data_IF_374455696939
#
_entry.id   IF_374455696939
#
_cell.length_a   1.000
_cell.length_b   1.000
_cell.length_c   1.000
_cell.angle_alpha   90.00
_cell.angle_beta   90.00
_cell.angle_gamma   90.00
#
_symmetry.space_group_name_H-M   'P 1'
#
loop_
_entity.id
_entity.type
_entity.pdbx_description
1 polymer ?
#
# COMPACT_ATOMS: atom_id res chain seq x y z
N UNK A 1 -13.81 12.13 3.63
CA UNK A 1 -12.65 11.04 3.46
C UNK A 1 -11.83 11.30 2.06
N UNK A 2 -10.40 11.35 2.59
CA UNK A 2 -9.41 11.52 1.51
C UNK A 2 -10.04 10.82 0.59
N UNK A 3 -9.75 11.35 -0.61
CA UNK A 3 -9.72 10.67 -1.81
C UNK A 3 -7.98 10.37 -2.50
N UNK A 4 -7.88 8.96 -1.67
CA UNK A 4 -6.76 8.86 -2.60
C UNK A 4 -6.54 8.67 -3.88
N UNK A 5 -5.93 8.36 -5.19
CA UNK A 5 -5.55 8.31 -5.83
C UNK A 5 -4.74 6.76 -5.83
N UNK A 6 -5.79 6.00 -5.92
CA UNK A 6 -5.49 4.49 -5.44
C UNK A 6 -5.08 3.47 -7.05
N UNK A 7 -4.08 2.95 -7.42
CA UNK A 7 -3.81 2.10 -8.21
C UNK A 7 -3.74 0.63 -8.05
N UNK A 8 -4.31 -0.20 -8.75
CA UNK A 8 -3.66 -1.55 -8.59
C UNK A 8 -3.57 -2.39 -9.49
N UNK A 9 -2.18 -3.13 -9.14
CA UNK A 9 -1.93 -4.52 -10.14
C UNK A 9 -1.92 -6.11 -9.55
N UNK A 10 -1.85 -6.36 -10.74
CA UNK A 10 -1.77 -8.30 -10.35
C UNK A 10 -1.33 -8.73 -10.87
N UNK A 11 0.03 -9.32 -10.26
CA UNK A 11 1.67 -9.86 -10.33
C UNK A 11 1.90 -11.20 -10.12
N UNK A 12 0.33 -11.58 -9.64
CA UNK A 12 1.04 -13.20 -9.02
C UNK A 12 0.44 -14.23 -10.76
N UNK A 13 1.02 -15.74 -9.83
CA UNK A 13 1.03 -15.86 -11.30
C UNK A 13 -0.56 -16.95 -11.82
N UNK A 14 -1.20 -17.12 -10.83
CA UNK A 14 -2.93 -17.25 -11.23
C UNK A 14 -3.64 -16.96 -12.33
N UNK A 15 -3.95 -17.79 -13.29
CA UNK A 15 -4.68 -17.37 -14.63
C UNK A 15 -6.29 -16.82 -14.39
N UNK A 16 -6.55 -16.85 -13.13
CA UNK A 16 -8.26 -16.86 -12.62
C UNK A 16 -7.73 -15.49 -12.53
N UNK A 17 -6.51 -14.92 -12.21
CA UNK A 17 -6.41 -13.42 -12.38
C UNK A 17 -7.21 -12.56 -13.44
N UNK A 18 -7.32 -13.15 -14.32
CA UNK A 18 -7.99 -12.45 -15.65
C UNK A 18 -9.36 -12.51 -15.68
N UNK A 19 -10.17 -13.14 -15.09
CA UNK A 19 -11.59 -13.24 -14.47
C UNK A 19 -11.87 -12.80 -13.39
N UNK A 20 -11.01 -12.35 -12.31
CA UNK A 20 -10.86 -11.71 -11.23
C UNK A 20 -10.91 -9.50 -11.41
N UNK A 21 -12.10 -9.45 -10.36
CA UNK A 21 -11.82 -7.97 -10.35
C UNK A 21 -11.03 -7.68 -8.83
N UNK A 22 -10.44 -6.65 -8.86
CA UNK A 22 -9.65 -6.33 -7.62
C UNK A 22 -10.59 -5.75 -6.30
N UNK A 23 -10.33 -6.03 -5.79
CA UNK A 23 -11.48 -6.00 -4.18
C UNK A 23 -11.71 -4.21 -3.97
N UNK A 24 -12.75 -4.33 -3.71
CA UNK A 24 -12.94 -2.76 -3.47
C UNK A 24 -12.89 -2.37 -2.12
N UNK A 25 -12.04 -1.44 -1.44
CA UNK A 25 -12.36 -0.86 -0.41
C UNK A 25 -13.72 -0.88 0.73
N UNK A 26 -13.90 -1.64 1.44
CA UNK A 26 -15.24 -2.04 2.03
C UNK A 26 -15.65 -0.55 2.95
N UNK A 27 -15.37 0.42 3.05
CA UNK A 27 -15.58 2.23 3.46
C UNK A 27 -15.74 1.61 4.62
N UNK A 28 -15.06 1.02 5.56
CA UNK A 28 -15.84 0.42 7.21
C UNK A 28 -16.12 1.59 7.61
N UNK A 29 -17.43 1.88 8.34
CA UNK A 29 -17.56 2.96 9.55
C UNK A 29 -17.02 2.71 10.95
N UNK A 30 -15.71 2.72 10.68
CA UNK A 30 -14.94 2.26 11.48
C UNK A 30 -14.64 3.31 12.61
N UNK A 31 -15.13 4.51 12.58
CA UNK A 31 -14.61 5.94 12.69
C UNK A 31 -13.70 6.30 12.26
N UNK A 32 -12.72 5.47 11.62
CA UNK A 32 -11.15 5.64 11.04
C UNK A 32 -10.47 5.15 12.33
N UNK A 33 -10.80 4.03 12.67
CA UNK A 33 -9.91 3.04 13.47
C UNK A 33 -8.81 2.41 13.16
N UNK A 34 -8.81 1.93 11.87
CA UNK A 34 -7.68 1.96 11.37
C UNK A 34 -6.51 2.89 11.10
N UNK A 35 -7.01 4.08 9.85
CA UNK A 35 -6.43 5.03 10.13
C UNK A 35 -5.69 5.43 11.02
N UNK A 36 -6.07 5.94 12.12
CA UNK A 36 -6.33 6.67 13.38
C UNK A 36 -4.73 5.84 14.07
N UNK A 37 -4.94 4.19 14.26
CA UNK A 37 -3.92 3.57 14.21
C UNK A 37 -2.61 3.06 13.77
N UNK A 38 -2.83 3.46 12.31
CA UNK A 38 -2.02 3.95 11.60
C UNK A 38 -1.02 4.92 11.20
N UNK A 39 -2.06 6.32 12.08
CA UNK A 39 -1.29 7.61 12.57
C UNK A 39 -0.53 7.28 13.15
N UNK A 40 -1.36 6.70 14.78
CA UNK A 40 -0.08 6.61 15.88
C UNK A 40 1.10 5.65 15.58
N UNK A 41 1.18 4.40 14.77
CA UNK A 41 2.49 3.84 14.30
C UNK A 41 3.26 5.03 13.85
N UNK A 42 2.65 5.84 12.65
CA UNK A 42 3.62 6.66 11.31
C UNK A 42 4.44 7.59 12.90
N UNK A 43 3.33 8.73 13.25
CA UNK A 43 3.88 9.14 14.50
C UNK A 43 5.24 8.91 15.13
N UNK A 44 5.21 7.42 16.06
CA UNK A 44 5.78 6.81 16.70
C UNK A 44 6.73 6.33 15.96
N UNK A 45 7.14 6.10 14.86
CA UNK A 45 8.45 5.83 13.89
C UNK A 45 7.89 5.90 12.41
N UNK A 46 8.71 6.78 11.35
CA UNK A 46 8.51 7.28 10.21
C UNK A 46 9.38 6.80 9.22
N UNK A 47 10.00 5.94 9.74
CA UNK A 47 11.21 5.50 9.04
C UNK A 47 10.37 3.78 8.71
N UNK A 48 10.34 3.09 9.95
CA UNK A 48 10.02 1.61 10.09
C UNK A 48 8.82 1.42 10.90
N UNK A 49 7.62 0.46 10.80
CA UNK A 49 6.77 0.15 11.43
C UNK A 49 6.49 -1.30 11.31
N UNK A 50 6.50 -2.47 12.10
CA UNK A 50 5.28 -3.50 11.55
C UNK A 50 3.92 -3.50 12.73
N UNK A 51 3.28 -3.39 12.15
CA UNK A 51 1.51 -3.91 12.75
C UNK A 51 0.99 -5.26 12.26
N UNK A 52 -0.37 -5.38 13.06
CA UNK A 52 -1.19 -6.36 12.77
C UNK A 52 -2.33 -6.37 12.73
N UNK A 53 -3.12 -6.18 10.96
CA UNK A 53 -4.41 -5.34 10.98
C UNK A 53 -5.29 -6.66 11.03
N UNK A 54 -6.65 -6.20 12.02
CA UNK A 54 -7.57 -7.46 12.40
C UNK A 54 -8.99 -6.77 11.56
N UNK A 55 -9.29 -7.16 10.55
CA UNK A 55 -10.84 -6.45 10.44
C UNK A 55 -12.02 -7.62 10.05
N UNK A 56 -12.94 -7.77 11.25
CA UNK A 56 -13.65 -8.36 11.92
C UNK A 56 -14.39 -9.34 10.43
N UNK A 57 -14.43 -10.68 10.87
CA UNK A 57 -14.49 -11.43 9.39
C UNK A 57 -13.67 -11.42 8.38
N UNK A 58 -12.70 -11.12 8.10
CA UNK A 58 -11.39 -10.95 7.36
C UNK A 58 -10.34 -11.86 7.49
N UNK A 59 -9.35 -12.32 7.14
CA UNK A 59 -8.16 -13.05 7.40
C UNK A 59 -7.35 -11.97 7.52
N UNK A 60 -6.62 -12.21 8.78
CA UNK A 60 -5.31 -11.24 9.76
C UNK A 60 -4.68 -10.77 8.53
N UNK A 61 -3.93 -9.40 8.43
CA UNK A 61 -2.99 -9.59 7.69
C UNK A 61 -2.19 -8.50 8.11
N UNK A 62 -0.69 -8.78 8.24
CA UNK A 62 0.16 -8.12 9.00
C UNK A 62 1.17 -7.56 8.01
N UNK A 63 1.59 -5.73 8.30
CA UNK A 63 2.12 -4.80 7.44
C UNK A 63 3.52 -4.75 7.96
N UNK A 64 4.41 -4.47 7.27
CA UNK A 64 5.43 -3.95 7.43
C UNK A 64 6.26 -2.64 6.71
N UNK A 65 5.79 -1.43 7.11
CA UNK A 65 6.14 -0.22 7.21
C UNK A 65 7.68 0.05 6.46
N UNK A 66 8.14 0.67 5.63
CA UNK A 66 9.30 1.71 5.57
C UNK A 66 8.82 2.79 5.00
N UNK A 67 9.64 3.68 5.68
CA UNK A 67 9.83 5.03 5.14
C UNK A 67 10.88 5.18 3.97
N UNK A 68 10.65 6.35 3.25
CA UNK A 68 11.66 6.39 1.88
C UNK A 68 11.78 7.79 1.84
N UNK A 69 12.78 8.26 2.56
CA UNK A 69 13.25 10.05 2.14
C UNK A 69 12.17 10.55 2.86
N UNK A 70 11.49 11.86 2.59
CA UNK A 70 10.32 13.16 3.31
C UNK A 70 8.95 12.49 2.56
N UNK A 71 9.07 11.85 1.72
CA UNK A 71 7.69 12.04 0.80
C UNK A 71 7.02 10.83 0.66
N UNK A 72 7.86 9.79 0.16
CA UNK A 72 7.30 8.57 0.39
C UNK A 72 7.65 6.92 1.08
N UNK A 73 6.97 6.56 0.87
CA UNK A 73 6.94 5.10 1.82
C UNK A 73 6.56 3.71 0.71
N UNK A 74 6.73 2.94 1.41
CA UNK A 74 6.38 1.12 1.33
C UNK A 74 5.84 0.71 2.19
N UNK A 75 5.11 -0.56 1.41
CA UNK A 75 4.26 -1.43 2.75
C UNK A 75 4.93 -2.79 1.80
N UNK A 76 4.86 -3.75 2.81
CA UNK A 76 4.65 -5.03 2.59
C UNK A 76 3.53 -5.99 3.37
N UNK A 77 2.71 -6.55 2.66
CA UNK A 77 1.70 -7.04 3.61
C UNK A 77 1.84 -8.41 3.53
N UNK A 78 1.83 -9.34 4.38
CA UNK A 78 1.98 -10.54 4.31
C UNK A 78 0.64 -11.11 4.77
N UNK A 79 0.48 -12.51 4.54
CA UNK A 79 -0.56 -13.22 5.57
C UNK A 79 0.00 -14.78 5.24
N UNK A 80 -0.09 -15.30 6.77
CA UNK A 80 0.42 -16.51 6.97
C UNK A 80 1.86 -16.40 6.98
N UNK A 81 2.46 -15.10 7.28
CA UNK A 81 3.81 -15.41 6.89
C UNK A 81 4.31 -15.25 5.68
N UNK A 82 3.31 -15.86 4.50
CA UNK A 82 3.78 -15.25 3.04
C UNK A 82 3.33 -13.88 2.79
N UNK A 83 4.13 -13.34 1.45
CA UNK A 83 4.27 -12.24 1.29
C UNK A 83 2.95 -12.34 0.48
N UNK A 84 2.11 -11.25 0.29
CA UNK A 84 0.79 -10.80 -0.64
C UNK A 84 0.51 -9.94 -1.21
N UNK A 85 0.96 -8.67 -0.88
CA UNK A 85 1.21 -7.73 -1.86
C UNK A 85 2.30 -6.67 -1.39
N UNK A 86 2.69 -5.56 -2.17
CA UNK A 86 3.35 -4.66 -1.81
C UNK A 86 2.34 -3.29 -2.22
N UNK A 87 2.75 -1.94 -1.05
CA UNK A 87 2.01 -0.93 -1.12
C UNK A 87 3.27 -0.08 -1.96
N UNK A 88 3.04 0.93 -2.37
CA UNK A 88 3.99 1.73 -2.61
C UNK A 88 3.30 3.55 -2.35
N UNK A 89 3.73 4.51 -1.86
CA UNK A 89 2.93 5.88 -1.38
C UNK A 89 3.94 6.96 -1.70
N UNK A 90 3.41 7.86 -2.54
CA UNK A 90 4.13 8.77 -3.29
C UNK A 90 2.83 10.07 -3.16
N UNK A 91 3.64 11.23 -2.14
CA UNK A 91 3.31 12.71 -1.50
C UNK A 91 3.32 13.36 -3.06
N UNK A 92 4.27 13.77 -4.04
CA UNK A 92 4.43 13.91 -4.71
C UNK A 92 6.19 14.71 -5.15
N UNK A 93 6.93 15.33 -4.39
CA UNK A 93 7.95 15.53 -4.65
C UNK A 93 9.06 14.50 -4.63
N UNK A 94 8.94 13.33 -5.20
CA UNK A 94 9.46 11.84 -5.02
C UNK A 94 11.03 12.50 -5.71
N UNK A 95 12.08 12.86 -5.59
CA UNK A 95 13.35 12.81 -6.19
C UNK A 95 13.66 11.42 -7.12
N UNK A 96 14.90 11.49 -7.32
CA UNK A 96 15.34 9.92 -8.69
C UNK A 96 15.75 8.99 -7.20
N UNK A 97 16.29 9.41 -6.00
CA UNK A 97 17.23 8.92 -5.59
C UNK A 97 16.28 7.87 -4.57
N UNK A 98 14.33 8.70 -4.37
CA UNK A 98 13.30 7.72 -3.91
C UNK A 98 12.81 6.71 -4.39
N UNK A 99 12.88 6.82 -5.75
CA UNK A 99 12.15 6.05 -6.93
C UNK A 99 13.39 4.94 -6.80
N UNK A 100 14.47 5.17 -6.61
CA UNK A 100 15.53 4.13 -6.74
C UNK A 100 15.57 3.11 -5.74
N UNK A 101 15.08 4.12 -4.27
CA UNK A 101 15.34 3.10 -2.85
C UNK A 101 13.93 2.33 -2.62
N UNK A 102 12.62 3.11 -3.64
CA UNK A 102 11.45 2.08 -3.62
C UNK A 102 12.00 0.76 -4.59
N UNK A 103 12.55 0.58 -5.76
CA UNK A 103 12.74 -0.14 -6.50
C UNK A 103 13.68 -1.18 -5.92
N UNK A 104 15.21 -0.71 -5.04
CA UNK A 104 15.43 -1.46 -4.05
C UNK A 104 15.00 -2.18 -2.94
N UNK A 105 14.22 -1.59 -2.72
CA UNK A 105 13.31 -2.34 -1.11
C UNK A 105 12.31 -3.17 -1.62
N UNK A 106 11.53 -3.21 -3.02
CA UNK A 106 11.30 -4.32 -3.51
C UNK A 106 12.05 -5.06 -4.01
N UNK A 107 12.63 -4.89 -4.73
CA UNK A 107 14.07 -6.20 -4.99
C UNK A 107 14.43 -7.16 -3.65
N UNK A 108 14.96 -6.07 -2.95
CA UNK A 108 15.81 -7.07 -1.88
C UNK A 108 14.54 -7.95 -1.09
N UNK A 109 13.22 -7.52 -1.59
CA UNK A 109 12.09 -8.80 -1.07
C UNK A 109 11.74 -9.89 -1.63
N UNK A 110 12.25 -9.47 -3.21
CA UNK A 110 12.18 -10.36 -4.10
C UNK A 110 11.00 -10.17 -4.74
N UNK A 111 10.59 -9.26 -4.66
CA UNK A 111 9.65 -9.41 -5.45
C UNK A 111 9.21 -7.65 -7.05
N UNK A 112 9.50 -8.40 -7.78
CA UNK A 112 9.58 -7.48 -8.69
C UNK A 112 8.59 -6.53 -9.56
N UNK A 113 9.30 -5.54 -9.70
CA UNK A 113 8.36 -3.98 -10.00
C UNK A 113 8.34 -4.14 -12.03
N UNK A 114 7.28 -4.01 -12.63
CA UNK A 114 7.59 -4.29 -14.15
C UNK A 114 8.47 -3.06 -14.26
N UNK A 115 9.03 -2.62 -15.20
CA UNK A 115 10.00 -1.59 -15.68
C UNK A 115 8.66 -0.86 -16.15
N UNK A 116 7.91 -0.99 -17.42
CA UNK A 116 6.62 0.19 -17.52
C UNK A 116 5.91 0.58 -16.30
N UNK A 117 5.83 0.14 -15.01
CA UNK A 117 4.75 0.50 -14.26
C UNK A 117 5.18 1.89 -14.08
N UNK A 118 6.54 2.53 -13.78
CA UNK A 118 6.76 3.54 -13.69
C UNK A 118 6.59 4.98 -14.70
N UNK A 119 6.64 4.20 -15.91
CA UNK A 119 5.83 5.01 -16.61
C UNK A 119 4.51 5.28 -17.12
N UNK A 120 3.52 4.21 -16.02
CA UNK A 120 2.13 4.87 -16.12
C UNK A 120 2.31 5.46 -14.87
N UNK A 121 2.97 5.35 -13.55
CA UNK A 121 2.98 6.34 -11.97
C UNK A 121 3.47 7.50 -12.61
N UNK A 122 4.30 7.58 -13.50
CA UNK A 122 4.87 9.22 -13.72
C UNK A 122 3.47 9.75 -14.75
N UNK A 123 2.66 9.58 -15.15
CA UNK A 123 1.36 9.88 -15.53
C UNK A 123 0.27 10.69 -14.41
N UNK A 124 0.18 9.90 -13.33
CA UNK A 124 -0.99 9.94 -12.05
C UNK A 124 -0.86 11.31 -11.41
N UNK A 125 -2.15 11.52 -11.08
CA UNK A 125 -1.62 12.62 -10.25
C UNK A 125 -1.62 12.18 -8.76
N UNK A 126 -1.00 13.23 -7.78
CA UNK A 126 -0.12 13.20 -7.01
C UNK A 126 -1.27 13.92 -5.44
N UNK A 127 -1.57 13.59 -4.17
CA UNK A 127 -0.84 11.90 -3.98
C UNK A 127 -1.25 10.59 -4.55
N UNK A 128 -0.34 9.41 -4.15
CA UNK A 128 -0.39 8.47 -5.03
C UNK A 128 -0.52 7.12 -4.32
N UNK A 129 -1.48 6.14 -4.25
CA UNK A 129 -1.27 4.76 -3.39
C UNK A 129 -1.17 3.71 -4.89
N UNK A 130 0.21 3.01 -4.80
CA UNK A 130 -0.17 1.93 -6.05
C UNK A 130 -0.26 0.77 -4.63
N UNK A 131 -0.92 -0.65 -5.26
CA UNK A 131 -1.06 -1.79 -4.88
C UNK A 131 -0.40 -3.02 -5.84
N UNK A 132 0.55 -3.76 -5.33
CA UNK A 132 1.03 -4.41 -6.28
C UNK A 132 0.48 -6.24 -5.56
N UNK A 133 -0.20 -6.58 -5.94
CA UNK A 133 -0.55 -8.20 -5.66
C UNK A 133 -0.28 -9.12 -6.33
N UNK A 134 0.55 -9.58 -5.50
CA UNK A 134 1.49 -11.05 -5.69
C UNK A 134 0.69 -12.62 -5.53
N UNK A 135 -0.60 -12.45 -4.95
CA UNK A 135 -0.85 -13.80 -5.20
C UNK A 135 -2.45 -13.01 -5.27
N UNK A 136 -3.55 -14.47 -6.13
CA UNK A 136 -5.16 -13.97 -6.02
C UNK A 136 -5.70 -13.88 -5.17
N UNK A 137 -5.75 -14.02 -3.48
CA UNK A 137 -6.33 -14.19 -2.32
C UNK A 137 -6.20 -12.44 -1.72
N UNK A 138 -4.98 -11.79 -2.35
CA UNK A 138 -4.63 -10.35 -2.01
C UNK A 138 -5.41 -10.04 -2.59
N UNK A 139 -5.51 -9.89 -4.03
CA UNK A 139 -6.06 -9.16 -5.15
C UNK A 139 -7.88 -9.11 -4.96
N UNK A 140 -8.33 -10.10 -4.22
CA UNK A 140 -9.86 -10.24 -4.38
C UNK A 140 -10.51 -10.52 -2.98
N UNK A 141 -9.43 -9.98 -1.74
CA UNK A 141 -9.41 -9.87 -0.63
C UNK A 141 -9.53 -8.31 -0.11
N UNK A 142 -10.50 -7.81 0.73
CA UNK A 142 -10.67 -6.55 0.63
C UNK A 142 -9.49 -5.76 1.23
N UNK A 143 -9.20 -6.69 2.40
CA UNK A 143 -8.49 -6.42 3.58
C UNK A 143 -7.07 -5.80 3.58
N UNK A 144 -6.98 -5.51 2.21
CA UNK A 144 -5.20 -5.25 1.71
C UNK A 144 -5.69 -3.64 1.38
N UNK A 145 -7.02 -3.55 0.29
CA UNK A 145 -7.10 -2.58 -0.62
C UNK A 145 -7.40 -1.45 1.31
N UNK A 146 -8.44 -2.14 1.69
CA UNK A 146 -9.30 -1.65 2.92
C UNK A 146 -8.07 -0.53 3.68
N UNK A 147 -6.85 -1.48 4.51
CA UNK A 147 -5.77 -1.69 5.16
C UNK A 147 -4.73 -0.07 4.69
N UNK A 148 -4.71 -0.77 3.19
CA UNK A 148 -3.67 -0.02 2.54
C UNK A 148 -4.62 2.04 2.03
N UNK A 149 -5.44 1.69 1.97
CA UNK A 149 -5.99 3.35 1.61
C UNK A 149 -5.82 4.03 3.34
N UNK A 150 -6.32 2.90 3.90
CA UNK A 150 -6.35 3.64 5.50
C UNK A 150 -4.62 3.99 5.93
N UNK A 151 -4.24 3.33 5.66
CA UNK A 151 -2.82 4.05 5.97
C UNK A 151 -2.05 4.87 4.75
N UNK A 152 -2.24 4.78 3.72
CA UNK A 152 -1.99 5.69 2.43
C UNK A 152 -3.62 6.98 3.36
N UNK A 153 -4.39 7.34 3.90
CA UNK A 153 -4.65 8.22 4.54
C UNK A 153 -4.04 9.02 5.57
N UNK A 154 -3.56 7.93 6.46
CA UNK A 154 -2.66 8.13 7.90
C UNK A 154 -1.63 8.87 7.57
N UNK A 155 -0.99 8.73 6.13
CA UNK A 155 0.04 9.34 6.03
C UNK A 155 0.25 10.37 5.05
N UNK A 156 -0.36 10.53 4.09
CA UNK A 156 -0.54 11.93 3.34
C UNK A 156 -1.17 13.00 4.31
N UNK A 157 -2.26 12.67 5.30
CA UNK A 157 -3.04 13.24 6.30
C UNK A 157 -1.62 14.33 7.09
N UNK A 158 -0.47 13.30 7.50
CA UNK A 158 0.70 14.16 7.95
C UNK A 158 1.03 15.32 7.12
N UNK A 159 1.01 14.92 5.81
CA UNK A 159 1.52 16.61 5.13
C UNK A 159 0.82 17.33 4.79
N UNK A 160 -0.43 17.34 5.28
CA UNK A 160 -1.61 18.36 5.06
C UNK A 160 -2.23 18.14 3.32
N UNK A 161 -2.01 17.04 2.98
CA UNK A 161 -2.46 16.66 1.56
C UNK A 161 -3.73 15.94 1.03
N UNK A 162 -4.78 16.33 2.48
CA UNK A 162 -6.14 16.06 2.38
C UNK A 162 -7.48 16.58 2.82
N UNK A 163 -7.25 17.18 1.55
CA UNK A 163 -8.68 18.58 1.89
C UNK A 163 -9.60 17.70 0.74
#
# INVERSE_FOLDING_TARGET
>A
MGVVNGITFYMGKSPAARNAKPAANLMFDDGGFLCQSFRRSLLKSQEKFKAGVKIPELTPIDVEWTGIGQTAGVTVWRREGKIAAGSIFLNGIEVDQEVQAIVAQFRGRRLPLPAHLWQKVAKLKRPLLITVHYDLRSYTDPVVVTAAEALANAFFTMFGTSD
#
